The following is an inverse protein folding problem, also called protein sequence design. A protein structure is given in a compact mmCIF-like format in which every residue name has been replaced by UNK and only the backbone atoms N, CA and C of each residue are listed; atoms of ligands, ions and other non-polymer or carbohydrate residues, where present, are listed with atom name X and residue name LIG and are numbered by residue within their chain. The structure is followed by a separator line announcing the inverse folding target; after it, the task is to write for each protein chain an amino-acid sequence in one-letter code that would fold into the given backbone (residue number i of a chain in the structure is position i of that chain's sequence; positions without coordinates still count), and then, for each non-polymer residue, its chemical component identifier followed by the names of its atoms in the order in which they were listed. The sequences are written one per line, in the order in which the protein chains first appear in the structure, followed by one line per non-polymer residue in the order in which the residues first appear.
data_IF_748452353115
#
_entry.id   IF_748452353115
#
_cell.length_a   1.000
_cell.length_b   1.000
_cell.length_c   1.000
_cell.angle_alpha   90.00
_cell.angle_beta   90.00
_cell.angle_gamma   90.00
#
_symmetry.space_group_name_H-M   'P 1'
#
loop_
_entity.id
_entity.type
_entity.pdbx_description
1 polymer ?
#
# COMPACT_ATOMS: atom_id res chain seq x y z
N UNK A 1 37.14 -16.46 -16.73
CA UNK A 1 36.02 -16.15 -16.39
C UNK A 1 35.11 -17.53 -16.42
N UNK A 2 35.01 -17.88 -15.25
CA UNK A 2 34.12 -19.45 -15.22
C UNK A 2 33.25 -19.74 -15.65
N UNK A 3 32.38 -18.28 -14.52
CA UNK A 3 30.53 -18.16 -14.99
C UNK A 3 30.26 -16.39 -14.72
N UNK A 4 29.51 -16.27 -15.19
CA UNK A 4 28.91 -14.55 -15.41
C UNK A 4 27.70 -14.86 -14.88
N UNK A 5 27.04 -13.96 -14.04
CA UNK A 5 25.49 -13.99 -13.44
C UNK A 5 25.55 -12.59 -13.73
N UNK A 6 24.42 -12.38 -14.34
CA UNK A 6 24.21 -10.28 -14.79
C UNK A 6 22.35 -10.67 -13.96
N UNK A 7 22.74 -9.64 -13.15
CA UNK A 7 21.30 -8.90 -12.64
C UNK A 7 21.48 -7.05 -12.45
N UNK A 8 20.72 -6.91 -13.79
CA UNK A 8 21.09 -4.82 -14.66
C UNK A 8 19.33 -4.48 -14.12
N UNK A 9 18.55 -5.20 -13.53
CA UNK A 9 17.02 -4.79 -13.58
C UNK A 9 16.07 -5.75 -13.96
N UNK A 10 15.10 -5.28 -14.16
CA UNK A 10 13.75 -5.95 -14.48
C UNK A 10 12.92 -5.24 -15.40
N UNK A 11 12.35 -5.25 -16.81
CA UNK A 11 11.39 -4.42 -17.04
C UNK A 11 10.10 -4.98 -17.12
N UNK A 12 8.61 -4.34 -16.62
CA UNK A 12 7.55 -4.55 -16.80
C UNK A 12 7.32 -5.82 -18.14
N UNK A 13 6.82 -6.77 -17.96
CA UNK A 13 6.26 -7.31 -18.92
C UNK A 13 4.54 -7.19 -19.47
N UNK A 14 4.78 -6.02 -20.10
CA UNK A 14 3.26 -5.23 -20.69
C UNK A 14 3.33 -5.61 -22.10
N UNK A 15 4.20 -6.05 -22.69
CA UNK A 15 4.09 -6.73 -24.06
C UNK A 15 2.64 -6.84 -25.01
N UNK A 16 2.08 -7.60 -24.04
CA UNK A 16 0.65 -7.88 -24.43
C UNK A 16 -0.56 -7.12 -24.24
N UNK A 17 0.00 -5.83 -23.52
CA UNK A 17 -1.30 -4.95 -23.22
C UNK A 17 -1.25 -4.28 -24.45
N UNK A 18 -2.90 -3.92 -24.79
CA UNK A 18 -3.01 -2.77 -25.50
C UNK A 18 -3.91 -1.92 -25.49
N UNK A 19 -4.04 -0.52 -26.04
CA UNK A 19 -5.05 0.09 -25.51
C UNK A 19 -4.82 1.05 -23.91
N UNK A 20 -3.29 0.45 -23.51
CA UNK A 20 -3.13 1.22 -22.33
C UNK A 20 -1.92 1.64 -22.70
N UNK A 21 -2.27 3.42 -22.11
CA UNK A 21 -1.13 4.01 -22.06
C UNK A 21 0.54 3.81 -20.75
N UNK A 22 1.31 3.24 -21.24
CA UNK A 22 2.81 2.74 -20.36
C UNK A 22 3.10 4.05 -19.73
N UNK A 23 4.28 3.92 -18.72
CA UNK A 23 4.49 5.08 -18.67
C UNK A 23 6.04 4.98 -19.15
N UNK A 24 7.07 6.19 -18.80
CA UNK A 24 8.29 5.81 -19.83
C UNK A 24 9.61 4.29 -19.42
N UNK A 25 8.84 4.00 -18.35
CA UNK A 25 9.51 2.70 -17.69
C UNK A 25 8.86 1.44 -17.97
N UNK A 26 8.03 1.86 -19.23
CA UNK A 26 7.08 0.54 -18.92
C UNK A 26 5.87 -0.20 -18.40
N UNK A 27 5.73 1.10 -17.44
CA UNK A 27 5.06 0.43 -16.18
C UNK A 27 3.35 0.83 -16.58
N UNK A 28 2.03 0.19 -16.01
CA UNK A 28 1.02 0.15 -15.90
C UNK A 28 0.50 1.32 -14.89
N UNK A 29 0.06 2.59 -15.33
CA UNK A 29 -0.30 3.55 -14.47
C UNK A 29 -1.64 2.92 -13.41
N UNK A 30 -2.04 3.48 -12.26
CA UNK A 30 -2.76 3.02 -11.72
C UNK A 30 -3.53 3.86 -10.74
N UNK A 31 -4.67 3.92 -9.88
CA UNK A 31 -5.27 5.27 -8.94
C UNK A 31 -5.28 4.24 -7.82
N UNK A 32 -5.78 5.14 -6.35
CA UNK A 32 -5.18 4.41 -5.17
C UNK A 32 -6.15 3.02 -4.95
N UNK A 33 -6.91 2.35 -5.98
CA UNK A 33 -7.71 1.75 -6.09
C UNK A 33 -7.00 0.45 -6.72
N UNK A 34 -6.32 0.88 -7.28
CA UNK A 34 -5.38 -0.08 -8.37
C UNK A 34 -6.12 0.12 -9.82
N UNK A 35 -7.10 0.44 -9.95
CA UNK A 35 -7.75 0.47 -11.72
C UNK A 35 -6.46 1.31 -12.21
N UNK A 36 -6.80 1.06 -13.73
CA UNK A 36 -5.63 1.09 -14.68
C UNK A 36 -6.08 2.86 -15.17
N UNK A 37 -5.37 3.94 -14.96
CA UNK A 37 -5.72 5.15 -15.59
C UNK A 37 -5.11 5.01 -17.31
N UNK A 38 -6.20 5.34 -17.62
CA UNK A 38 -6.41 5.63 -19.21
C UNK A 38 -5.83 7.39 -19.58
N UNK A 39 -5.21 7.35 -21.10
CA UNK A 39 -4.86 8.46 -21.45
C UNK A 39 -5.60 9.70 -21.47
N UNK A 40 -7.18 9.63 -21.14
CA UNK A 40 -8.01 10.92 -20.64
C UNK A 40 -7.63 11.30 -19.35
N UNK A 41 -6.89 10.62 -18.79
CA UNK A 41 -6.55 10.44 -17.29
C UNK A 41 -7.98 9.83 -16.54
N UNK A 42 -8.80 9.08 -16.97
CA UNK A 42 -9.97 8.39 -16.33
C UNK A 42 -8.92 7.04 -16.11
N UNK A 43 -10.21 6.54 -14.80
CA UNK A 43 -9.74 5.25 -14.24
C UNK A 43 -10.91 4.51 -14.49
N UNK A 44 -10.01 3.19 -15.20
CA UNK A 44 -10.50 2.36 -15.97
C UNK A 44 -11.49 1.17 -14.58
N UNK A 45 -12.79 0.88 -14.37
CA UNK A 45 -13.66 0.24 -13.87
C UNK A 45 -13.71 -1.32 -13.99
N UNK A 46 -12.95 -2.00 -15.21
CA UNK A 46 -12.99 -3.00 -15.51
C UNK A 46 -11.50 -3.48 -16.19
N UNK A 47 -10.97 -3.29 -15.31
CA UNK A 47 -9.23 -3.03 -15.83
C UNK A 47 -8.29 -2.56 -14.64
N UNK A 48 -7.92 -3.43 -13.67
CA UNK A 48 -6.78 -3.20 -12.78
C UNK A 48 -5.32 -4.12 -12.60
N UNK A 49 -4.68 -3.71 -12.52
CA UNK A 49 -2.76 -3.54 -12.48
C UNK A 49 -2.43 -3.81 -10.65
N UNK A 50 -1.99 -4.99 -10.92
CA UNK A 50 -1.38 -5.24 -9.18
C UNK A 50 0.38 -6.02 -9.68
N UNK A 51 0.91 -6.19 -8.74
CA UNK A 51 2.66 -6.28 -8.84
C UNK A 51 3.83 -5.35 -9.63
N UNK A 52 4.88 -6.12 -9.74
CA UNK A 52 5.60 -5.43 -10.58
C UNK A 52 5.56 -4.60 -12.19
N UNK A 53 4.37 -4.65 -12.13
CA UNK A 53 3.63 -4.26 -13.24
C UNK A 53 3.18 -2.75 -12.90
N UNK A 54 3.03 -2.52 -11.96
CA UNK A 54 2.01 -1.72 -11.40
C UNK A 54 2.73 -0.32 -10.69
N UNK A 55 2.37 0.75 -11.49
CA UNK A 55 2.73 2.12 -10.53
C UNK A 55 1.51 2.70 -10.17
N UNK A 56 1.45 2.91 -9.14
CA UNK A 56 0.71 3.27 -8.08
C UNK A 56 0.89 4.75 -7.52
N UNK A 57 -0.07 5.50 -7.09
CA UNK A 57 0.47 6.62 -6.37
C UNK A 57 0.55 6.11 -4.89
N UNK A 58 2.09 6.57 -4.28
CA UNK A 58 2.31 6.71 -2.72
C UNK A 58 1.62 7.78 -1.95
N UNK A 59 1.01 6.78 -1.02
CA UNK A 59 0.00 7.59 0.40
C UNK A 59 0.35 8.83 0.50
N UNK A 60 1.93 9.19 0.62
CA UNK A 60 2.78 10.32 1.22
C UNK A 60 2.62 11.38 0.41
N UNK A 61 3.08 11.21 -0.82
CA UNK A 61 3.64 12.32 -1.76
C UNK A 61 2.83 12.04 -3.13
N UNK A 62 1.74 11.24 -3.22
CA UNK A 62 0.89 11.09 -4.33
C UNK A 62 1.73 10.90 -5.85
N UNK A 63 3.13 10.78 -5.53
CA UNK A 63 4.15 10.43 -6.57
C UNK A 63 3.39 9.21 -7.04
N UNK A 64 3.77 8.29 -8.45
CA UNK A 64 3.48 7.43 -8.89
C UNK A 64 4.84 6.26 -8.60
N UNK A 65 4.66 5.76 -8.45
CA UNK A 65 6.06 4.61 -7.82
C UNK A 65 5.75 2.92 -8.08
N UNK A 66 6.92 2.14 -8.17
CA UNK A 66 6.49 1.30 -8.72
C UNK A 66 7.55 0.32 -7.91
N UNK A 67 7.29 -0.67 -7.03
CA UNK A 67 7.85 -1.74 -6.13
C UNK A 67 8.01 -3.07 -6.43
N UNK A 68 8.78 -3.57 -7.01
CA UNK A 68 9.12 -5.24 -7.77
C UNK A 68 9.60 -6.16 -6.37
N UNK A 69 8.23 -6.00 -5.36
CA UNK A 69 8.70 -7.11 -4.26
C UNK A 69 7.28 -8.19 -3.80
N UNK A 70 7.66 -9.03 -3.50
CA UNK A 70 6.70 -10.36 -3.39
C UNK A 70 5.33 -9.71 -1.98
N UNK A 71 5.83 -9.28 -1.26
CA UNK A 71 4.73 -8.59 -0.26
C UNK A 71 3.89 -7.76 -0.66
N UNK A 72 4.29 -6.54 -1.51
CA UNK A 72 3.42 -6.03 -2.42
C UNK A 72 2.87 -6.32 -3.51
N UNK A 73 3.25 -7.05 -4.06
CA UNK A 73 2.55 -8.22 -5.04
C UNK A 73 1.44 -8.97 -4.78
N UNK A 74 1.68 -9.34 -3.36
CA UNK A 74 0.04 -10.42 -2.73
C UNK A 74 -0.38 -8.77 -2.62
N UNK A 75 -0.07 -8.25 -1.65
CA UNK A 75 -1.32 -7.02 -0.89
C UNK A 75 -2.29 -6.16 -2.41
N UNK A 76 -1.32 -5.97 -3.06
CA UNK A 76 -2.04 -5.70 -4.30
C UNK A 76 -2.83 -5.97 -4.63
N UNK A 77 -2.66 -7.29 -5.30
CA UNK A 77 -3.29 -8.39 -6.05
C UNK A 77 -4.85 -8.76 -4.80
N UNK A 78 -4.49 -9.10 -3.61
CA UNK A 78 -5.69 -8.52 -2.48
C UNK A 78 -6.64 -7.51 -2.83
N UNK A 79 -5.88 -6.44 -2.77
CA UNK A 79 -6.77 -4.94 -3.16
C UNK A 79 -7.46 -5.22 -4.22
N UNK A 80 -6.48 -5.30 -5.90
CA UNK A 80 -7.39 -5.24 -7.21
C UNK A 80 -8.36 -6.37 -7.09
N UNK A 81 -8.37 -7.70 -6.68
CA UNK A 81 -9.35 -8.49 -6.47
C UNK A 81 -10.56 -8.16 -5.87
N UNK A 82 -10.17 -7.22 -4.46
CA UNK A 82 -11.80 -6.58 -3.90
C UNK A 82 -12.16 -5.46 -4.70
N UNK A 83 -11.66 -5.02 -5.25
CA UNK A 83 -11.99 -3.76 -5.94
C UNK A 83 -12.83 -4.14 -7.24
N UNK A 84 -12.11 -5.32 -8.28
CA UNK A 84 -12.66 -5.70 -9.26
C UNK A 84 -14.08 -6.40 -8.80
N UNK A 85 -14.29 -6.92 -7.57
CA UNK A 85 -15.81 -7.41 -7.01
C UNK A 85 -16.85 -6.32 -6.45
N UNK A 86 -15.92 -5.27 -6.72
CA UNK A 86 -17.35 -3.88 -6.42
C UNK A 86 -16.91 -3.68 -4.95
N UNK A 87 -15.65 -3.83 -4.13
CA UNK A 87 -15.34 -3.14 -3.17
C UNK A 87 -14.91 -1.71 -3.39
N UNK A 88 -14.89 -1.11 -2.66
CA UNK A 88 -13.91 0.15 -3.01
C UNK A 88 -12.53 0.59 -1.13
N UNK A 89 -11.44 -0.42 -1.79
CA UNK A 89 -10.56 -0.35 -1.31
C UNK A 89 -9.47 0.39 -1.51
N UNK A 90 -8.60 1.52 -0.95
CA UNK A 90 -7.56 2.17 -1.17
C UNK A 90 -6.58 1.12 -1.12
N UNK A 91 -5.26 0.88 -1.53
CA UNK A 91 -4.08 0.24 -1.72
C UNK A 91 -3.35 1.44 -0.56
N UNK A 92 -2.98 1.32 0.55
CA UNK A 92 -2.24 2.48 1.55
C UNK A 92 -0.83 1.86 1.96
N UNK A 93 -0.55 0.57 1.85
CA UNK A 93 0.42 0.17 2.92
C UNK A 93 1.91 0.88 2.20
N UNK A 94 2.50 1.38 2.97
CA UNK A 94 3.99 1.28 3.26
C UNK A 94 4.87 0.47 2.43
N UNK A 95 5.47 0.52 1.27
CA UNK A 95 6.43 -0.91 0.80
C UNK A 95 7.38 -1.43 1.74
N UNK A 96 7.20 -2.45 1.95
CA UNK A 96 7.91 -3.68 2.57
C UNK A 96 8.69 -4.68 2.23
N UNK A 97 9.99 -4.64 2.00
CA UNK A 97 10.69 -5.46 1.77
C UNK A 97 11.99 -6.22 2.57
N UNK A 98 12.57 -7.45 2.34
CA UNK A 98 13.28 -7.79 3.40
C UNK A 98 14.63 -8.67 1.95
N UNK A 99 16.17 -8.73 2.13
CA UNK A 99 16.82 -9.53 1.89
C UNK A 99 17.84 -10.52 3.11
N UNK A 100 18.16 -11.35 2.77
CA UNK A 100 18.67 -12.25 3.48
C UNK A 100 20.14 -12.92 3.21
N UNK A 101 20.96 -12.22 3.40
CA UNK A 101 22.47 -12.38 2.66
C UNK A 101 22.94 -12.98 3.91
N UNK A 102 24.12 -14.18 3.71
CA UNK A 102 25.41 -14.43 4.73
C UNK A 102 24.19 -15.18 6.21
N UNK A 103 23.23 -15.07 5.87
CA UNK A 103 22.21 -15.63 7.62
C UNK A 103 22.13 -13.95 8.00
N UNK A 104 22.25 -13.28 7.94
CA UNK A 104 21.83 -11.85 8.01
C UNK A 104 20.39 -10.92 7.58
N UNK A 105 19.53 -10.93 8.11
CA UNK A 105 18.25 -9.88 7.21
C UNK A 105 18.59 -8.83 7.81
N UNK A 106 17.99 -8.05 7.00
CA UNK A 106 18.06 -6.49 6.27
C UNK A 106 16.56 -6.31 5.81
N UNK A 107 16.11 -6.04 6.82
CA UNK A 107 14.88 -5.07 6.21
C UNK A 107 14.43 -4.29 5.78
N UNK A 108 13.65 -3.15 4.93
CA UNK A 108 13.17 -1.68 4.91
C UNK A 108 11.68 -1.53 4.23
N UNK A 109 11.47 -0.82 4.72
CA UNK A 109 10.16 -0.03 5.36
C UNK A 109 10.23 1.45 4.42
N UNK A 110 9.38 1.60 3.96
CA UNK A 110 8.86 2.81 3.41
C UNK A 110 9.28 3.17 1.92
N UNK A 111 9.47 4.46 1.48
CA UNK A 111 9.89 4.48 -0.06
C UNK A 111 10.76 5.44 -0.25
N UNK A 112 11.68 5.87 -0.58
CA UNK A 112 12.87 7.12 -0.68
C UNK A 112 12.99 7.51 -2.30
N UNK A 113 12.02 7.30 -2.76
CA UNK A 113 11.74 8.26 -4.42
C UNK A 113 12.44 6.83 -5.43
N UNK A 114 12.07 6.73 -6.30
CA UNK A 114 12.50 6.32 -7.92
C UNK A 114 14.68 7.12 -7.98
N UNK A 115 14.62 6.69 -9.51
CA UNK A 115 15.78 6.74 -9.64
C UNK A 115 17.08 7.72 -9.37
N UNK A 116 16.62 9.06 -9.52
CA UNK A 116 17.33 10.39 -9.16
C UNK A 116 17.41 10.62 -7.43
N UNK A 117 18.23 10.17 -7.10
CA UNK A 117 18.53 9.97 -5.74
C UNK A 117 18.47 11.41 -5.27
N UNK A 118 18.48 12.74 -5.98
CA UNK A 118 18.76 14.02 -5.51
C UNK A 118 17.66 14.64 -4.74
N UNK A 119 16.69 14.34 -4.84
CA UNK A 119 15.29 14.50 -3.84
C UNK A 119 14.81 14.06 -3.05
N UNK A 120 15.10 12.72 -2.28
CA UNK A 120 14.34 11.57 -1.85
C UNK A 120 14.63 12.00 -0.15
N UNK A 121 15.86 11.82 0.33
CA UNK A 121 16.29 12.05 1.86
C UNK A 121 17.54 12.94 1.84
N UNK A 122 18.09 14.16 2.69
CA UNK A 122 19.04 14.49 2.95
C UNK A 122 19.48 14.31 4.19
N UNK A 123 19.25 13.39 5.15
CA UNK A 123 20.11 12.41 6.36
C UNK A 123 19.71 11.01 6.37
N UNK A 124 21.03 10.54 7.31
CA UNK A 124 20.70 9.70 7.56
C UNK A 124 20.85 9.13 9.45
N UNK A 125 20.00 8.94 10.23
CA UNK A 125 20.08 8.79 11.27
C UNK A 125 20.01 7.42 11.88
N UNK A 126 21.54 7.24 12.32
CA UNK A 126 21.50 5.56 12.47
C UNK A 126 22.00 5.25 14.21
N UNK A 127 20.88 4.42 14.71
CA UNK A 127 20.90 3.81 15.76
C UNK A 127 21.35 2.38 16.06
N UNK A 128 22.41 2.11 16.95
CA UNK A 128 23.11 0.80 17.22
C UNK A 128 24.24 1.25 16.18
N UNK A 129 24.60 -0.33 15.88
CA UNK A 129 26.13 -0.72 15.71
C UNK A 129 26.08 -1.78 14.33
N UNK A 130 26.57 -0.89 13.43
CA UNK A 130 26.50 -1.12 11.91
C UNK A 130 27.50 -2.00 11.81
N UNK A 131 28.69 -2.08 12.23
CA UNK A 131 29.71 -2.93 12.40
C UNK A 131 29.56 -3.73 12.63
N UNK A 132 28.29 -4.16 13.81
CA UNK A 132 27.91 -5.18 14.54
C UNK A 132 26.81 -5.56 13.81
N UNK A 133 25.81 -5.28 12.21
CA UNK A 133 25.18 -5.55 11.94
C UNK A 133 23.59 -5.53 13.19
N UNK A 134 23.54 -5.04 14.10
CA UNK A 134 22.41 -4.41 14.81
C UNK A 134 22.49 -3.09 14.90
N UNK A 135 21.43 -2.79 14.01
CA UNK A 135 21.39 -0.88 14.27
C UNK A 135 20.00 -0.80 13.34
N UNK A 136 19.61 0.13 12.94
CA UNK A 136 18.25 0.59 12.93
C UNK A 136 18.75 2.31 11.93
N UNK A 137 18.49 2.28 10.74
CA UNK A 137 18.76 3.30 9.88
C UNK A 137 17.69 3.87 9.29
N UNK A 138 16.94 5.44 10.33
CA UNK A 138 16.39 6.29 9.55
C UNK A 138 16.37 6.75 8.49
N UNK A 139 15.91 6.91 7.41
CA UNK A 139 16.12 8.21 6.51
C UNK A 139 15.20 9.23 6.70
N UNK A 140 16.02 10.13 6.72
CA UNK A 140 14.85 11.85 7.07
C UNK A 140 14.98 12.25 5.88
N UNK A 141 13.75 13.77 5.82
CA UNK A 141 13.65 14.81 4.90
C UNK A 141 13.01 15.63 5.41
N UNK A 142 14.38 16.90 5.95
CA UNK A 142 13.62 17.56 6.66
C UNK A 142 13.52 17.27 7.94
N UNK A 143 11.97 17.30 8.20
CA UNK A 143 12.15 17.02 9.94
C UNK A 143 11.11 15.77 10.26
N UNK A 144 11.02 15.06 8.91
CA UNK A 144 10.21 14.01 8.62
C UNK A 144 10.88 12.77 8.60
N UNK A 145 10.59 11.19 8.75
CA UNK A 145 11.26 10.10 8.62
C UNK A 145 10.25 9.57 7.88
N UNK A 146 11.42 9.20 6.33
CA UNK A 146 10.77 8.74 5.33
C UNK A 146 10.92 6.82 4.83
N UNK A 147 11.81 6.68 5.48
CA UNK A 147 12.01 5.27 5.08
C UNK A 147 12.87 5.25 6.30
N UNK A 148 13.12 3.46 6.76
CA UNK A 148 13.81 2.48 7.58
C UNK A 148 14.68 1.65 7.03
N UNK A 149 15.53 0.96 7.49
CA UNK A 149 16.60 -0.01 7.31
C UNK A 149 16.89 -0.61 8.97
N UNK A 150 16.77 -2.16 8.58
CA UNK A 150 16.78 -2.87 10.29
C UNK A 150 17.87 -3.53 9.86
N UNK A 151 18.25 -3.98 10.46
CA UNK A 151 19.61 -5.44 11.16
C UNK A 151 19.27 -5.89 12.26
N UNK A 152 18.63 -7.30 12.55
CA UNK A 152 19.32 -7.68 14.40
C UNK A 152 18.29 -6.58 15.22
N UNK A 153 17.82 -6.11 14.55
CA UNK A 153 16.57 -5.33 15.35
C UNK A 153 15.23 -5.19 15.21
N UNK A 154 14.81 -6.70 14.99
CA UNK A 154 13.40 -7.11 14.97
C UNK A 154 12.82 -6.62 15.93
N UNK A 155 11.23 -6.72 16.60
CA UNK A 155 10.66 -6.00 14.96
C UNK A 155 10.20 -4.69 14.75
N UNK A 156 11.29 -4.06 14.88
CA UNK A 156 11.10 -2.52 14.68
C UNK A 156 10.89 -2.25 13.43
N UNK A 157 11.48 -2.87 12.37
CA UNK A 157 10.76 -2.65 11.23
C UNK A 157 9.50 -2.46 10.60
N UNK A 158 8.71 -3.85 11.59
CA UNK A 158 7.01 -3.75 10.88
C UNK A 158 6.36 -2.77 11.59
N UNK A 159 6.95 -2.33 13.22
CA UNK A 159 6.56 -1.06 13.96
C UNK A 159 6.94 -0.08 13.50
N UNK A 160 7.84 0.22 12.35
CA UNK A 160 8.07 1.51 11.68
C UNK A 160 6.74 1.84 10.69
N UNK A 161 6.82 0.41 9.93
CA UNK A 161 5.80 0.18 8.88
C UNK A 161 4.39 0.47 9.31
N UNK A 162 3.78 0.49 10.35
CA UNK A 162 2.35 0.80 10.68
C UNK A 162 2.51 2.25 11.48
N UNK A 163 3.60 2.45 11.64
CA UNK A 163 3.42 3.92 12.52
C UNK A 163 3.25 5.07 11.08
N UNK A 164 4.27 4.54 10.25
CA UNK A 164 4.14 5.09 8.87
C UNK A 164 2.93 5.39 8.37
N UNK A 165 2.39 3.81 8.24
CA UNK A 165 0.56 3.74 7.27
C UNK A 165 -0.19 5.14 8.67
N UNK A 166 0.04 4.67 9.86
CA UNK A 166 -0.83 5.46 11.00
C UNK A 166 -0.63 7.10 10.73
N UNK A 167 0.46 7.34 9.75
CA UNK A 167 0.88 8.92 10.33
C UNK A 167 1.40 9.10 10.91
N UNK A 168 2.09 8.54 12.37
CA UNK A 168 2.35 8.51 14.04
C UNK A 168 3.80 8.47 14.01
N UNK A 169 4.48 8.29 12.85
CA UNK A 169 6.59 8.05 12.83
C UNK A 169 6.63 10.28 13.28
N UNK A 170 7.40 9.64 14.66
CA UNK A 170 8.31 10.23 15.27
C UNK A 170 8.78 11.52 14.08
N UNK A 171 9.49 12.80 14.79
CA UNK A 171 9.85 13.46 13.72
C UNK A 171 11.64 12.99 13.91
N UNK A 172 12.36 13.66 12.82
CA UNK A 172 14.05 13.30 12.76
C UNK A 172 14.35 14.20 13.90
N UNK A 173 13.89 15.24 14.53
CA UNK A 173 14.32 16.41 15.26
C UNK A 173 14.16 15.38 16.76
N UNK A 174 13.07 14.92 17.15
CA UNK A 174 12.99 13.95 18.28
C UNK A 174 13.93 12.31 18.55
N UNK A 175 14.37 12.23 17.15
CA UNK A 175 15.20 10.84 17.21
C UNK A 175 16.52 11.98 17.32
N UNK A 176 17.22 12.33 16.65
CA UNK A 176 18.32 13.67 16.54
C UNK A 176 18.99 13.46 18.27
N UNK A 177 17.85 14.51 18.94
CA UNK A 177 17.86 14.85 20.06
C UNK A 177 17.65 13.41 21.42
N UNK A 178 17.53 12.52 20.65
CA UNK A 178 17.40 11.28 21.73
C UNK A 178 16.28 11.73 22.65
N UNK A 179 15.09 12.35 21.97
CA UNK A 179 13.51 12.05 22.67
C UNK A 179 13.06 10.80 22.51
N UNK A 180 13.54 10.49 21.64
CA UNK A 180 12.56 9.17 21.15
C UNK A 180 13.56 8.49 20.18
N UNK A 181 13.47 6.70 20.49
CA UNK A 181 14.43 5.67 19.74
C UNK A 181 13.79 4.89 19.46
N UNK A 182 14.16 3.77 18.63
CA UNK A 182 13.17 2.66 17.99
C UNK A 182 12.13 1.92 19.29
N UNK A 183 12.87 1.63 20.45
CA UNK A 183 12.38 1.01 21.70
C UNK A 183 11.45 1.76 22.15
N UNK A 184 11.13 3.53 22.32
CA UNK A 184 10.07 4.35 22.06
C UNK A 184 8.81 4.15 21.72
N UNK A 185 9.29 4.09 20.08
CA UNK A 185 8.72 3.78 18.59
C UNK A 185 7.48 2.81 18.83
N UNK A 186 8.14 1.49 19.70
CA UNK A 186 7.76 0.60 19.48
C UNK A 186 6.42 0.37 20.70
N UNK A 187 7.38 1.28 22.10
CA UNK A 187 5.86 1.58 23.07
C UNK A 187 4.77 2.81 22.82
N UNK A 188 5.47 3.19 22.01
CA UNK A 188 4.46 4.08 21.06
C UNK A 188 3.05 3.42 20.73
N UNK A 189 3.67 2.66 19.31
CA UNK A 189 2.36 1.47 18.70
C UNK A 189 2.00 0.90 19.84
N UNK A 190 2.24 0.23 20.70
CA UNK A 190 1.72 -0.93 21.75
C UNK A 190 0.41 -0.06 22.07
N UNK A 191 0.92 0.93 22.43
CA UNK A 191 -0.40 2.02 23.46
C UNK A 191 -1.27 2.31 22.48
N UNK A 192 -1.35 2.90 21.20
CA UNK A 192 -2.04 3.27 20.29
C UNK A 192 -2.32 1.49 20.19
N UNK A 193 -2.40 0.87 19.92
CA UNK A 193 -3.13 -0.42 19.55
C UNK A 193 -4.17 -0.55 21.07
N UNK A 194 -3.50 -0.42 21.91
CA UNK A 194 -4.52 -0.70 23.32
C UNK A 194 -5.36 0.76 23.11
N UNK A 195 -5.44 1.69 22.88
CA UNK A 195 -6.67 2.85 22.88
C UNK A 195 -7.47 2.43 21.13
N UNK A 196 -7.65 1.53 20.70
CA UNK A 196 -8.53 1.41 19.55
C UNK A 196 -10.01 1.94 20.03
N UNK A 197 -10.54 2.42 19.25
CA UNK A 197 -12.08 2.48 19.87
C UNK A 197 -12.56 1.33 20.06
N UNK A 198 -13.77 0.83 20.47
CA UNK A 198 -14.39 0.11 20.31
C UNK A 198 -15.64 -0.07 19.21
N UNK A 199 -15.37 -0.99 18.04
CA UNK A 199 -16.04 -0.88 17.12
C UNK A 199 -17.31 -0.35 17.29
N UNK A 200 -17.69 0.80 17.24
CA UNK A 200 -19.23 1.35 16.81
C UNK A 200 -20.18 -0.18 15.92
N UNK A 201 -20.47 -0.83 17.28
CA UNK A 201 -21.61 -1.69 16.62
C UNK A 201 -22.74 -0.95 15.70
N UNK A 202 -22.88 -1.15 14.33
CA UNK A 202 -23.74 -0.44 13.34
C UNK A 202 -24.71 -1.01 14.01
N UNK A 203 -25.74 -0.56 14.89
CA UNK A 203 -27.20 -0.64 14.78
C UNK A 203 -28.32 -0.84 13.56
N UNK A 204 -27.75 -2.43 13.36
CA UNK A 204 -29.06 -2.78 12.29
C UNK A 204 -30.30 -1.81 13.18
N UNK A 205 -30.47 -0.65 11.97
CA UNK A 205 -31.99 -0.15 12.11
C UNK A 205 -32.98 -1.34 11.15
N UNK A 206 -33.74 -1.88 12.38
CA UNK A 206 -34.99 -2.72 11.57
C UNK A 206 -35.62 -1.76 10.94
N UNK A 207 -36.25 -1.83 9.66
CA UNK A 207 -37.04 -1.28 8.72
C UNK A 207 -37.98 -2.37 8.61
N UNK A 208 -38.52 -3.44 9.37
CA UNK A 208 -39.56 -3.99 9.21
C UNK A 208 -40.66 -3.56 9.81
N UNK A 209 -41.32 -2.73 8.97
CA UNK A 209 -42.79 -2.06 9.01
C UNK A 209 -43.69 -2.19 7.76
N UNK A 210 -44.14 -3.49 7.59
CA UNK A 210 -45.35 -3.60 6.90
C UNK A 210 -46.89 -2.15 7.14
N UNK A 211 -46.24 -1.18 6.19
CA UNK A 211 -47.94 -0.57 6.02
C UNK A 211 -48.96 -1.46 5.38
N UNK A 212 -49.68 -1.82 5.92
CA UNK A 212 -51.14 -2.24 4.85
C UNK A 212 -51.68 -1.88 4.34
N UNK A 213 -51.95 -2.50 2.98
CA UNK A 213 -52.68 -1.82 1.99
C UNK A 213 -54.18 -1.79 2.21
N UNK A 214 -54.98 -0.67 1.47
CA UNK A 214 -56.33 -1.14 1.77
C UNK A 214 -57.07 -1.97 1.12
N UNK A 215 -58.14 -2.87 1.24
CA UNK A 215 -58.51 -3.70 0.39
C UNK A 215 -60.09 -2.63 -0.54
N UNK A 216 -59.68 -2.73 -2.06
CA UNK A 216 -60.31 -2.41 -2.66
C UNK A 216 -60.52 -3.45 -3.91
N UNK A 217 -61.42 -4.47 -4.17
CA UNK A 217 -61.82 -5.02 -5.06
C UNK A 217 -62.45 -3.98 -6.26
N UNK A 218 -61.56 -4.23 -7.35
CA UNK A 218 -62.47 -4.34 -8.68
C UNK A 218 -61.57 -5.27 -9.86
N UNK A 219 -62.57 -6.23 -10.26
CA UNK A 219 -62.66 -6.80 -11.52
C UNK A 219 -61.81 -5.92 -12.99
N UNK A 220 -61.15 -6.91 -13.42
CA UNK A 220 -61.19 -7.21 -15.02
C UNK A 220 -59.38 -7.25 -15.42
N UNK A 221 -59.47 -8.15 -16.27
CA UNK A 221 -58.96 -8.12 -17.58
C UNK A 221 -57.57 -9.24 -17.11
N UNK A 222 -57.66 -10.10 -17.67
CA UNK A 222 -56.89 -11.15 -18.29
C UNK A 222 -56.09 -10.72 -19.73
N UNK A 223 -55.18 -11.75 -19.99
CA UNK A 223 -54.46 -11.27 -21.10
C UNK A 223 -53.11 -10.57 -21.50
N UNK A 224 -52.05 -10.80 -21.48
CA UNK A 224 -51.49 -10.97 -22.54
C UNK A 224 -50.25 -11.43 -22.90
N UNK A 225 -49.82 -12.49 -23.19
CA UNK A 225 -48.77 -13.43 -23.44
C UNK A 225 -47.01 -13.46 -23.33
N UNK A 226 -47.08 -14.68 -22.86
CA UNK A 226 -45.72 -15.16 -23.11
C UNK A 226 -46.21 -16.40 -24.54
N UNK A 227 -45.53 -16.07 -25.39
CA UNK A 227 -44.45 -16.46 -26.11
C UNK A 227 -43.20 -15.94 -27.32
N UNK A 228 -42.08 -16.54 -26.80
CA UNK A 228 -41.43 -17.24 -27.75
C UNK A 228 -41.05 -16.73 -28.83
N UNK A 229 -39.79 -16.55 -28.78
CA UNK A 229 -38.41 -17.06 -29.82
C UNK A 229 -37.41 -16.89 -28.72
#
# INVERSE_FOLDING_TARGET
VDVVIVGIGADPNTEPLKGVELLPDGSVPTDPYLAVVMPDGSSNDSLYAAGDVASYPDVKTGDLTRVQHWDVAMQQGRVAAANMTGSSRPYVTSPFFWTTLFGRSLQYVGNTGGREQSEHFDDVYIEGAVDKCNFVAFYCKGDSVVAAATVGRDPVASGVEEMMNRGKMPKTSELKLGICNAEDIMKRLHKLDKEKPKRLVRRRAESEEIAEAPEDVDSSIEDARQHAV
#
